data_IF_141191252744
#
_entry.id   IF_141191252744
#
_cell.length_a   1.000
_cell.length_b   1.000
_cell.length_c   1.000
_cell.angle_alpha   90.00
_cell.angle_beta   90.00
_cell.angle_gamma   90.00
#
_symmetry.space_group_name_H-M   'P 1'
#
loop_
_entity.id
_entity.type
_entity.pdbx_description
1 polymer ?
#
# COMPACT_ATOMS: atom_id res chain seq x y z
N UNK A 1 1.73 -33.99 -11.43
CA UNK A 1 1.64 -32.20 -12.37
C UNK A 1 2.75 -31.60 -12.06
N UNK A 2 3.76 -30.89 -13.10
CA UNK A 2 4.67 -29.87 -13.23
C UNK A 2 4.16 -28.69 -12.95
N UNK A 3 5.24 -27.85 -12.24
CA UNK A 3 4.91 -26.12 -12.12
C UNK A 3 4.08 -25.54 -13.38
N UNK A 4 4.65 -25.67 -14.36
CA UNK A 4 4.08 -25.15 -15.32
C UNK A 4 2.52 -25.46 -15.92
N UNK A 5 2.55 -26.98 -16.06
CA UNK A 5 0.91 -27.41 -16.11
C UNK A 5 0.22 -26.81 -15.12
N UNK A 6 0.30 -26.63 -13.60
CA UNK A 6 -0.43 -26.68 -12.58
C UNK A 6 -0.96 -24.92 -13.02
N UNK A 7 0.33 -24.18 -12.82
CA UNK A 7 0.20 -22.61 -13.83
C UNK A 7 -0.93 -22.34 -14.75
N UNK A 8 -0.98 -23.22 -15.72
CA UNK A 8 -1.67 -23.37 -17.17
C UNK A 8 -3.05 -23.42 -16.32
N UNK A 9 -3.38 -24.70 -15.70
CA UNK A 9 -4.75 -24.73 -15.29
C UNK A 9 -5.35 -23.78 -14.45
N UNK A 10 -4.35 -22.99 -13.57
CA UNK A 10 -5.09 -22.13 -13.13
C UNK A 10 -5.12 -20.51 -13.62
N UNK A 11 -4.27 -20.54 -14.26
CA UNK A 11 -5.23 -19.76 -15.48
C UNK A 11 -6.14 -19.57 -16.69
N UNK A 12 -6.17 -20.91 -16.96
CA UNK A 12 -7.42 -21.30 -17.69
C UNK A 12 -8.80 -21.89 -17.20
N UNK A 13 -8.45 -21.73 -15.78
CA UNK A 13 -10.11 -21.48 -14.98
C UNK A 13 -10.11 -20.18 -14.57
N UNK A 14 -9.07 -19.24 -14.39
CA UNK A 14 -9.26 -17.51 -14.48
C UNK A 14 -10.36 -17.51 -15.76
N UNK A 15 -9.89 -17.86 -16.67
CA UNK A 15 -10.61 -17.11 -17.77
C UNK A 15 -11.66 -17.94 -18.03
N UNK A 16 -12.47 -19.02 -17.75
CA UNK A 16 -13.49 -19.69 -17.52
C UNK A 16 -14.35 -18.99 -16.63
N UNK A 17 -13.73 -18.53 -15.77
CA UNK A 17 -14.40 -17.71 -14.42
C UNK A 17 -14.26 -16.01 -14.74
N UNK A 18 -13.80 -15.53 -15.69
CA UNK A 18 -13.75 -14.35 -15.96
C UNK A 18 -13.43 -13.54 -15.21
N UNK A 19 -12.24 -14.23 -14.45
CA UNK A 19 -11.83 -13.24 -13.43
C UNK A 19 -9.86 -13.35 -14.28
N UNK A 20 -9.69 -13.61 -15.54
CA UNK A 20 -8.84 -13.84 -16.20
C UNK A 20 -8.72 -11.58 -16.24
N UNK A 21 -7.44 -11.43 -15.94
CA UNK A 21 -7.19 -9.79 -16.56
C UNK A 21 -5.73 -9.41 -17.20
N UNK A 22 -6.35 -8.70 -18.37
CA UNK A 22 -5.47 -8.36 -19.50
C UNK A 22 -4.85 -7.02 -19.51
N UNK A 23 -3.52 -6.99 -18.88
CA UNK A 23 -2.93 -5.08 -19.69
C UNK A 23 -3.61 -4.81 -20.72
N UNK A 24 -4.60 -3.68 -20.62
CA UNK A 24 -4.88 -3.10 -21.42
C UNK A 24 -4.58 -1.71 -21.70
N UNK A 25 -4.35 -0.76 -22.72
CA UNK A 25 -3.61 0.42 -23.09
C UNK A 25 -4.77 1.37 -23.11
N UNK A 26 -4.99 2.61 -22.33
CA UNK A 26 -6.70 3.41 -22.10
C UNK A 26 -6.20 4.79 -22.85
N UNK A 27 -4.88 4.13 -23.59
CA UNK A 27 -4.75 5.57 -24.73
C UNK A 27 -6.34 6.15 -25.61
N UNK A 28 -6.42 7.88 -25.28
CA UNK A 28 -7.41 8.20 -25.71
C UNK A 28 -9.06 7.57 -25.14
N UNK A 29 -9.18 7.22 -24.18
CA UNK A 29 -9.94 6.85 -22.87
C UNK A 29 -10.47 8.25 -22.02
N UNK A 30 -11.70 8.25 -21.81
CA UNK A 30 -11.76 9.23 -20.63
C UNK A 30 -11.68 8.32 -19.17
N UNK A 31 -10.27 8.93 -18.87
CA UNK A 31 -10.30 8.17 -17.10
C UNK A 31 -10.78 8.34 -15.63
N UNK A 32 -12.21 7.08 -15.38
CA UNK A 32 -12.43 6.85 -14.41
C UNK A 32 -12.01 6.27 -13.64
N UNK A 33 -10.87 5.75 -13.67
CA UNK A 33 -10.21 4.34 -13.16
C UNK A 33 -9.14 4.92 -12.11
N UNK A 34 -8.06 6.16 -12.46
CA UNK A 34 -7.35 6.43 -12.11
C UNK A 34 -7.43 6.88 -10.15
N UNK A 35 -6.48 6.93 -9.58
CA UNK A 35 -6.36 8.18 -8.37
C UNK A 35 -5.84 9.08 -8.63
N UNK A 36 -5.65 9.85 -9.76
CA UNK A 36 -5.12 11.22 -10.32
C UNK A 36 -6.01 12.36 -10.02
N UNK A 37 -6.72 12.03 -8.91
CA UNK A 37 -8.20 12.96 -8.54
C UNK A 37 -7.81 14.58 -8.83
N UNK A 38 -6.54 15.08 -8.46
CA UNK A 38 -6.15 16.39 -9.02
C UNK A 38 -5.29 16.44 -10.25
N UNK A 39 -5.20 15.47 -11.03
CA UNK A 39 -4.70 15.81 -12.03
C UNK A 39 -3.22 16.09 -11.85
N UNK A 40 -2.65 16.06 -10.75
CA UNK A 40 -0.91 16.26 -10.67
C UNK A 40 -0.24 15.19 -11.60
N UNK A 41 -0.71 13.83 -12.18
CA UNK A 41 0.22 13.26 -12.85
C UNK A 41 0.69 13.74 -14.18
N UNK A 42 0.08 14.72 -14.73
CA UNK A 42 -0.02 15.36 -16.10
C UNK A 42 -0.06 16.76 -16.08
N UNK A 43 0.46 17.27 -14.81
CA UNK A 43 0.37 18.75 -14.37
C UNK A 43 1.82 19.59 -15.12
N UNK A 44 1.90 20.23 -16.08
CA UNK A 44 2.81 20.63 -16.83
C UNK A 44 3.52 21.53 -15.64
N UNK A 45 3.21 22.16 -15.02
CA UNK A 45 3.52 23.46 -13.70
C UNK A 45 4.90 22.35 -12.78
N UNK A 46 3.65 21.56 -12.69
CA UNK A 46 4.20 20.66 -11.53
C UNK A 46 5.56 19.70 -12.14
N UNK A 47 5.40 19.51 -13.19
CA UNK A 47 6.88 18.71 -14.52
C UNK A 47 7.61 19.87 -14.15
N UNK A 48 7.42 20.72 -14.81
CA UNK A 48 8.32 21.43 -14.90
C UNK A 48 9.42 21.97 -13.12
N UNK A 49 8.58 22.20 -12.29
CA UNK A 49 8.97 22.48 -10.73
C UNK A 49 9.86 21.23 -9.87
N UNK A 50 9.20 20.12 -10.89
CA UNK A 50 10.02 19.16 -10.31
C UNK A 50 11.77 18.99 -11.04
N UNK A 51 11.47 19.13 -12.33
CA UNK A 51 12.70 19.37 -12.88
C UNK A 51 13.16 20.41 -12.50
N UNK A 52 13.25 21.98 -12.21
CA UNK A 52 13.71 22.99 -11.38
C UNK A 52 14.42 22.33 -10.16
N UNK A 53 13.88 21.67 -9.46
CA UNK A 53 14.10 21.07 -8.02
C UNK A 53 15.44 20.36 -8.21
N UNK A 54 14.66 19.14 -9.34
CA UNK A 54 16.37 18.66 -9.26
C UNK A 54 17.37 19.45 -10.06
N UNK A 55 17.37 20.20 -10.92
CA UNK A 55 18.60 20.18 -11.55
C UNK A 55 19.34 21.44 -10.46
N UNK A 56 18.95 21.34 -9.03
CA UNK A 56 19.45 22.64 -7.93
C UNK A 56 20.01 21.47 -6.66
N UNK A 57 19.79 20.51 -6.77
CA UNK A 57 20.11 19.56 -6.08
C UNK A 57 21.45 19.06 -6.61
N UNK A 58 22.14 19.25 -4.83
CA UNK A 58 23.31 18.92 -5.35
C UNK A 58 23.68 17.05 -5.59
N UNK A 59 22.38 16.45 -5.10
CA UNK A 59 22.78 15.04 -6.07
C UNK A 59 22.14 14.67 -7.02
N UNK A 60 22.98 14.29 -8.23
CA UNK A 60 22.15 13.61 -9.55
C UNK A 60 21.83 12.05 -9.57
N UNK A 61 21.29 11.42 -8.58
CA UNK A 61 21.01 10.26 -8.62
C UNK A 61 19.21 10.38 -8.86
N UNK A 62 19.07 9.38 -9.29
CA UNK A 62 17.57 9.19 -10.00
C UNK A 62 16.65 8.11 -9.23
N UNK A 63 17.18 7.94 -7.89
CA UNK A 63 16.69 7.12 -7.08
C UNK A 63 17.82 6.35 -5.80
N UNK A 64 17.09 5.64 -4.99
CA UNK A 64 17.90 5.11 -4.01
C UNK A 64 18.60 3.67 -4.55
N UNK A 65 20.09 4.05 -4.41
CA UNK A 65 20.93 2.61 -4.79
C UNK A 65 21.08 1.15 -3.92
N UNK A 66 20.17 1.59 -3.11
CA UNK A 66 19.81 0.55 -1.89
C UNK A 66 18.86 0.24 -0.88
N UNK A 67 19.07 -0.06 0.13
CA UNK A 67 18.32 0.27 1.24
C UNK A 67 18.75 1.48 2.11
N UNK A 68 17.31 2.28 2.70
CA UNK A 68 17.69 3.25 3.41
C UNK A 68 18.60 3.54 4.84
N UNK A 69 18.25 1.78 4.90
CA UNK A 69 19.16 1.69 6.68
C UNK A 69 21.12 1.64 6.29
N UNK A 70 21.04 1.72 4.57
CA UNK A 70 22.32 1.70 4.12
C UNK A 70 23.06 2.36 3.48
N UNK A 71 22.70 2.40 2.37
CA UNK A 71 23.36 3.65 1.42
C UNK A 71 21.95 4.24 0.52
N UNK A 72 21.02 4.09 0.72
CA UNK A 72 19.69 4.64 -0.15
C UNK A 72 19.16 5.81 0.59
N UNK A 73 19.72 6.33 1.68
CA UNK A 73 18.94 7.51 2.59
C UNK A 73 19.45 8.59 1.99
N UNK A 74 18.27 9.50 1.65
CA UNK A 74 19.34 10.74 0.94
C UNK A 74 18.48 12.21 2.04
N UNK A 75 19.28 13.22 1.94
CA UNK A 75 18.54 14.17 2.57
C UNK A 75 16.89 14.98 2.17
N UNK A 76 16.89 14.87 1.00
CA UNK A 76 15.59 14.85 0.48
C UNK A 76 14.29 14.80 0.50
N UNK A 77 14.71 12.94 1.25
CA UNK A 77 13.46 12.11 1.98
C UNK A 77 13.13 12.65 3.00
N UNK A 78 14.10 12.58 4.03
CA UNK A 78 14.26 13.14 5.48
C UNK A 78 13.01 14.62 5.27
N UNK A 79 13.62 15.67 4.57
CA UNK A 79 13.33 16.59 4.58
C UNK A 79 11.96 17.17 4.19
N UNK A 80 11.39 15.62 2.89
CA UNK A 80 9.96 14.82 2.64
C UNK A 80 9.35 14.51 4.26
N UNK A 81 9.71 14.16 4.45
CA UNK A 81 9.43 13.08 5.93
C UNK A 81 8.96 13.76 7.05
N UNK A 82 9.75 15.07 7.17
CA UNK A 82 9.54 16.37 8.26
C UNK A 82 8.70 16.91 7.63
N UNK A 83 8.04 17.46 6.51
CA UNK A 83 7.33 18.12 6.03
C UNK A 83 5.71 17.68 6.02
N UNK A 84 5.93 16.44 5.81
CA UNK A 84 5.06 15.71 5.79
C UNK A 84 4.18 15.43 7.21
N UNK A 85 4.82 15.47 8.31
CA UNK A 85 4.57 14.81 9.80
C UNK A 85 3.79 16.45 10.18
N UNK A 86 4.69 17.78 9.74
CA UNK A 86 4.30 19.20 10.06
C UNK A 86 2.90 19.39 9.75
N UNK A 87 2.54 19.07 8.70
CA UNK A 87 1.49 19.37 7.73
C UNK A 87 0.56 18.53 8.30
N UNK A 88 0.54 16.79 8.52
CA UNK A 88 -0.32 15.96 9.06
C UNK A 88 -0.91 15.95 10.75
N UNK A 89 0.30 17.09 11.47
CA UNK A 89 0.35 17.19 12.76
C UNK A 89 0.80 16.17 13.45
N UNK A 90 1.63 15.14 12.93
CA UNK A 90 2.32 13.94 13.68
C UNK A 90 3.73 14.22 13.95
N UNK A 91 4.07 13.11 15.50
CA UNK A 91 5.47 13.24 15.49
C UNK A 91 6.57 13.17 14.51
N UNK A 92 6.20 12.08 13.64
CA UNK A 92 7.17 11.18 12.62
C UNK A 92 5.83 11.19 11.30
N UNK A 93 6.58 11.09 10.13
CA UNK A 93 6.39 10.33 8.85
C UNK A 93 7.58 9.36 8.31
N UNK A 94 6.87 8.52 7.59
CA UNK A 94 7.79 7.29 6.90
C UNK A 94 7.30 7.45 5.27
N UNK A 95 8.20 7.46 4.30
CA UNK A 95 7.82 7.39 2.88
C UNK A 95 8.02 5.96 2.36
N UNK A 96 6.92 5.32 1.63
CA UNK A 96 7.05 4.22 0.92
C UNK A 96 6.85 4.56 -0.38
N UNK A 97 7.35 3.60 -0.81
CA UNK A 97 7.57 3.44 -2.65
C UNK A 97 6.12 3.06 -3.13
N UNK A 98 4.88 2.67 -2.40
CA UNK A 98 3.76 2.86 -2.72
C UNK A 98 3.00 2.64 -1.33
N UNK A 99 1.23 2.94 -1.10
CA UNK A 99 0.66 2.59 -0.19
C UNK A 99 0.55 1.01 -0.10
N UNK A 100 0.92 0.24 -1.22
CA UNK A 100 0.34 -1.23 -1.29
C UNK A 100 1.79 -1.93 -0.15
N UNK A 101 2.85 -1.81 -0.13
CA UNK A 101 3.82 -1.74 0.51
C UNK A 101 4.27 -1.35 1.78
N UNK A 102 3.41 0.12 1.83
CA UNK A 102 3.00 0.53 3.23
C UNK A 102 1.98 0.01 4.33
N UNK A 103 0.98 -0.18 3.99
CA UNK A 103 0.07 -1.37 4.43
C UNK A 103 0.34 -2.27 4.78
N UNK A 104 1.23 -3.25 3.60
CA UNK A 104 2.02 -4.37 3.90
C UNK A 104 3.10 -4.53 5.53
N UNK A 105 3.62 -3.15 5.28
CA UNK A 105 4.67 -3.16 6.23
C UNK A 105 3.85 -2.91 7.62
N UNK A 106 3.20 -1.87 7.73
CA UNK A 106 2.55 -1.65 9.14
C UNK A 106 1.86 -2.87 9.64
N UNK A 107 0.67 -3.60 8.80
CA UNK A 107 0.19 -4.93 9.50
C UNK A 107 0.54 -6.15 9.50
N UNK A 108 1.93 -6.02 8.82
CA UNK A 108 3.01 -7.46 8.90
C UNK A 108 3.77 -7.17 9.94
N UNK A 109 4.63 -5.94 10.75
CA UNK A 109 5.29 -5.40 11.45
C UNK A 109 5.05 -4.82 13.14
N UNK A 110 3.65 -4.23 12.97
CA UNK A 110 3.57 -3.92 14.36
C UNK A 110 2.82 -4.25 15.38
N UNK A 111 1.62 -5.43 14.80
CA UNK A 111 0.89 -5.86 15.62
C UNK A 111 1.52 -7.34 15.88
N UNK A 112 1.56 -7.94 17.39
CA UNK A 112 2.06 -8.77 17.76
C UNK A 112 1.26 -10.33 17.96
N UNK A 113 1.89 -11.26 18.31
CA UNK A 113 1.61 -12.73 18.89
C UNK A 113 0.12 -12.72 19.24
N UNK A 114 -0.16 -11.74 20.50
CA UNK A 114 -1.13 -11.36 21.29
C UNK A 114 -2.40 -10.51 21.08
N UNK A 115 -1.75 -9.81 20.03
CA UNK A 115 -2.90 -8.67 19.02
C UNK A 115 -3.97 -9.63 18.72
N UNK A 116 -4.85 -8.90 17.58
CA UNK A 116 -5.83 -9.22 16.89
C UNK A 116 -5.84 -8.04 15.56
N UNK A 117 -5.73 -8.45 14.94
CA UNK A 117 -6.14 -7.76 13.31
C UNK A 117 -7.74 -7.67 12.70
N UNK A 118 -8.62 -7.03 13.05
CA UNK A 118 -9.57 -7.51 12.05
C UNK A 118 -10.12 -6.37 11.30
N UNK A 119 -10.13 -7.09 9.86
CA UNK A 119 -10.52 -6.23 8.44
C UNK A 119 -11.71 -6.18 7.99
N UNK A 120 -12.19 -5.28 6.99
CA UNK A 120 -13.39 -5.39 6.38
C UNK A 120 -13.57 -6.49 5.75
N UNK A 121 -14.38 -7.48 5.40
CA UNK A 121 -14.44 -8.48 4.43
C UNK A 121 -13.47 -7.83 2.75
N UNK A 122 -13.99 -6.42 2.62
CA UNK A 122 -14.01 -6.00 1.22
C UNK A 122 -12.69 -5.49 1.11
N UNK A 123 -11.78 -5.40 2.27
CA UNK A 123 -10.79 -4.61 2.29
C UNK A 123 -9.78 -4.60 1.31
N UNK A 124 -9.11 -3.97 1.18
CA UNK A 124 -7.31 -3.94 -0.29
C UNK A 124 -6.78 -5.16 0.00
N UNK A 125 -6.18 -6.04 -1.22
CA UNK A 125 -5.82 -7.05 -0.95
C UNK A 125 -4.07 -6.84 -0.24
N UNK A 126 -3.62 -5.54 -0.21
CA UNK A 126 -2.28 -5.54 0.69
C UNK A 126 -2.39 -5.68 1.99
N UNK A 127 -3.81 -5.15 2.48
CA UNK A 127 -4.42 -5.03 4.24
C UNK A 127 -4.12 -6.98 4.44
N UNK A 128 -4.70 -7.52 3.94
CA UNK A 128 -5.20 -9.02 3.92
C UNK A 128 -3.64 -9.94 3.68
N UNK A 129 -2.55 -9.49 3.08
CA UNK A 129 -1.50 -9.46 3.18
C UNK A 129 -0.65 -9.46 3.99
N UNK A 130 -0.85 -8.44 4.62
CA UNK A 130 0.11 -7.45 5.81
C UNK A 130 -0.50 -8.80 6.86
N UNK A 131 -1.37 -8.92 6.80
CA UNK A 131 -2.55 -9.75 8.26
C UNK A 131 -1.91 -11.00 8.34
N UNK A 132 -1.97 -11.95 6.67
CA UNK A 132 -1.14 -12.82 6.45
C UNK A 132 0.47 -13.27 7.11
N UNK A 133 1.07 -12.13 6.63
CA UNK A 133 2.23 -12.11 7.56
C UNK A 133 2.94 -11.56 8.73
N UNK A 134 1.45 -11.33 9.43
CA UNK A 134 1.79 -10.74 10.79
C UNK A 134 2.13 -12.14 11.45
N UNK A 135 2.66 -12.11 13.09
CA UNK A 135 2.36 -12.76 14.14
C UNK A 135 1.06 -12.90 14.91
N UNK A 136 0.42 -11.66 14.40
CA UNK A 136 -0.87 -11.78 15.12
C UNK A 136 -1.90 -12.23 14.24
N UNK A 137 -3.37 -12.94 15.59
CA UNK A 137 -4.59 -13.44 14.64
C UNK A 137 -5.05 -12.22 14.20
N UNK A 138 -5.33 -12.78 12.90
CA UNK A 138 -6.36 -11.85 12.09
C UNK A 138 -7.81 -12.75 11.31
N UNK A 139 -8.65 -11.47 11.25
CA UNK A 139 -10.19 -12.57 11.22
C UNK A 139 -10.24 -11.18 10.47
N UNK A 140 -11.36 -11.11 9.17
CA UNK A 140 -12.78 -10.42 8.80
C UNK A 140 -13.68 -10.23 9.65
N UNK A 141 -13.83 -8.53 9.29
CA UNK A 141 -15.45 -8.86 9.62
C UNK A 141 -16.72 -8.59 8.69
N UNK A 142 -18.01 -8.56 8.52
CA UNK A 142 -18.65 -8.04 7.59
C UNK A 142 -18.63 -6.67 6.88
N UNK A 143 -18.06 -6.43 5.74
CA UNK A 143 -18.51 -5.12 4.98
C UNK A 143 -19.47 -3.84 5.88
N UNK A 144 -19.03 -2.91 6.06
CA UNK A 144 -20.07 -2.30 6.97
C UNK A 144 -20.39 -2.53 7.88
N UNK A 145 -20.46 -3.62 8.84
CA UNK A 145 -21.16 -4.20 9.57
C UNK A 145 -20.37 -3.52 11.19
N UNK A 146 -20.90 -2.42 11.33
CA UNK A 146 -20.26 -2.19 13.07
C UNK A 146 -20.44 -3.10 13.81
N UNK A 147 -21.96 -3.72 13.89
CA UNK A 147 -21.99 -4.60 15.22
C UNK A 147 -21.06 -5.98 15.38
N UNK A 148 -21.18 -6.32 14.31
CA UNK A 148 -19.94 -7.43 13.77
C UNK A 148 -18.82 -7.46 14.07
N UNK A 149 -18.42 -6.36 13.54
CA UNK A 149 -16.83 -5.41 14.15
C UNK A 149 -16.67 -5.39 15.56
N UNK A 150 -17.92 -4.68 16.30
CA UNK A 150 -17.82 -4.36 18.17
C UNK A 150 -18.29 -5.85 18.76
N UNK A 151 -18.58 -6.65 18.31
CA UNK A 151 -19.15 -8.26 18.87
C UNK A 151 -16.92 -8.89 19.15
N UNK A 152 -16.72 -8.30 17.73
CA UNK A 152 -15.10 -9.47 17.85
C UNK A 152 -14.08 -8.51 18.28
N UNK A 153 -14.01 -6.94 18.34
CA UNK A 153 -13.31 -6.27 19.29
C UNK A 153 -13.35 -6.75 21.11
N UNK A 154 -14.90 -7.01 21.61
CA UNK A 154 -14.96 -7.33 22.98
C UNK A 154 -14.39 -8.57 22.68
N UNK A 155 -14.49 -9.18 21.93
CA UNK A 155 -14.18 -10.88 22.39
C UNK A 155 -12.41 -11.06 22.05
N UNK A 156 -11.81 -9.62 21.92
CA UNK A 156 -10.10 -10.01 21.79
C UNK A 156 -9.13 -9.38 23.03
N UNK A 157 -8.33 -10.40 23.55
CA UNK A 157 -7.67 -10.20 24.52
C UNK A 157 -6.42 -9.65 25.01
N UNK A 158 -5.90 -8.97 23.49
CA UNK A 158 -5.08 -8.06 23.63
C UNK A 158 -4.93 -6.90 22.59
N UNK A 159 -4.53 -5.91 22.12
CA UNK A 159 -4.23 -4.90 21.42
C UNK A 159 -5.31 -5.45 19.91
N UNK A 160 -6.34 -4.30 19.68
CA UNK A 160 -6.96 -4.50 18.51
C UNK A 160 -6.62 -3.71 17.26
N UNK A 161 -6.12 -3.79 16.08
CA UNK A 161 -5.91 -3.09 14.59
C UNK A 161 -7.07 -3.37 14.24
N UNK A 162 -7.70 -2.25 13.50
CA UNK A 162 -8.86 -2.22 12.49
C UNK A 162 -8.58 -1.62 11.59
N UNK A 163 -9.18 -2.32 10.39
CA UNK A 163 -8.77 -1.80 8.71
C UNK A 163 -9.88 -1.42 8.34
N UNK A 164 -10.48 -0.64 7.76
CA UNK A 164 -11.26 -0.17 6.72
C UNK A 164 -11.17 0.25 5.72
#
# INVERSE_FOLDING_TARGET
>A
MNITERIKADLDRRKEDSTFRILGQTNNLIDFASNDYLGLARNERLIDRVKWNFDKTNSKTLGSGGSRLLSGNFPEVEELETLLAKVHGQESALVFNSGYVANLAVFSSIPKKMDLILYDDLIHACIKEGARLSYAKHQSFRHNDLNDLERKILLAEGNVFVAV
#
